data_IF_672393556989
#
_entry.id   IF_672393556989
#
_cell.length_a   1.000
_cell.length_b   1.000
_cell.length_c   1.000
_cell.angle_alpha   90.00
_cell.angle_beta   90.00
_cell.angle_gamma   90.00
#
_symmetry.space_group_name_H-M   'P 1'
#
loop_
_entity.id
_entity.type
_entity.pdbx_description
1 polymer ?
#
# COMPACT_ATOMS: atom_id res chain seq x y z
N UNK A 1 -11.93 4.76 -8.58
CA UNK A 1 -11.58 4.90 -7.39
C UNK A 1 -10.54 4.48 -6.83
N UNK A 2 -9.29 3.35 -7.71
CA UNK A 2 -7.88 3.41 -7.81
C UNK A 2 -7.27 4.58 -7.36
N UNK A 3 -7.28 5.37 -7.99
CA UNK A 3 -6.22 6.68 -8.63
C UNK A 3 -6.39 7.26 -7.25
N UNK A 4 -7.26 8.02 -6.64
CA UNK A 4 -7.37 8.61 -5.24
C UNK A 4 -6.82 7.72 -4.29
N UNK A 5 -7.13 6.19 -3.87
CA UNK A 5 -6.18 5.60 -3.52
C UNK A 5 -4.80 5.64 -2.83
N UNK A 6 -4.16 5.20 -4.73
CA UNK A 6 -2.68 5.37 -4.24
C UNK A 6 -2.30 6.49 -4.32
N UNK A 7 -3.12 7.59 -4.66
CA UNK A 7 -2.48 8.94 -4.56
C UNK A 7 -2.40 9.49 -2.86
N UNK A 8 -3.79 9.47 -2.28
CA UNK A 8 -3.35 9.07 -0.68
C UNK A 8 -2.32 8.18 -0.13
N UNK A 9 -2.10 6.76 -0.40
CA UNK A 9 -1.16 6.14 0.09
C UNK A 9 0.35 6.73 0.02
N UNK A 10 0.96 7.53 -1.17
CA UNK A 10 2.01 8.30 -1.65
C UNK A 10 2.15 9.25 -1.42
N UNK A 11 1.12 9.96 -0.88
CA UNK A 11 1.31 11.10 0.15
C UNK A 11 1.53 11.13 1.64
N UNK A 12 0.86 10.06 1.81
CA UNK A 12 1.28 9.91 3.37
C UNK A 12 2.65 9.36 3.82
N UNK A 13 2.91 8.20 2.50
CA UNK A 13 4.62 7.83 2.57
C UNK A 13 5.79 8.78 2.35
N UNK A 14 5.26 10.18 1.42
CA UNK A 14 5.96 11.27 1.41
C UNK A 14 5.96 12.04 2.15
N UNK A 15 4.90 12.11 3.42
CA UNK A 15 4.47 12.92 4.54
C UNK A 15 5.58 12.33 5.45
N UNK A 16 5.51 11.35 5.59
CA UNK A 16 5.99 10.29 6.91
C UNK A 16 7.61 10.50 6.59
N UNK A 17 8.38 10.70 5.47
CA UNK A 17 10.02 10.78 5.15
C UNK A 17 10.50 12.42 5.39
N UNK A 18 9.38 12.91 5.31
CA UNK A 18 9.25 14.43 5.19
C UNK A 18 9.60 14.84 6.92
N UNK A 19 8.64 14.22 7.64
CA UNK A 19 8.62 14.50 8.91
C UNK A 19 9.84 13.82 9.93
N UNK A 20 10.14 12.96 9.32
CA UNK A 20 11.89 12.27 10.22
C UNK A 20 12.61 13.34 10.06
N UNK A 21 13.45 14.17 8.61
CA UNK A 21 13.69 15.24 9.05
C UNK A 21 13.92 16.73 9.45
N UNK A 22 12.51 16.78 9.82
CA UNK A 22 12.19 17.43 11.02
C UNK A 22 12.52 17.61 12.32
N UNK A 23 12.67 16.26 13.03
CA UNK A 23 12.58 15.62 14.13
C UNK A 23 14.01 15.76 14.25
N UNK A 24 15.19 15.45 13.40
CA UNK A 24 16.32 15.67 13.76
C UNK A 24 17.04 17.31 14.61
N UNK A 25 16.25 17.76 14.88
CA UNK A 25 16.23 19.06 15.45
C UNK A 25 16.39 18.95 16.90
N UNK A 26 17.37 18.93 17.29
CA UNK A 26 17.23 18.53 18.97
C UNK A 26 15.93 19.42 20.01
N UNK A 27 15.58 18.63 20.93
CA UNK A 27 14.52 19.50 21.83
C UNK A 27 15.03 20.17 22.54
N UNK A 28 14.58 22.00 22.42
CA UNK A 28 14.84 22.70 23.82
C UNK A 28 15.03 22.40 24.50
N UNK A 29 15.47 22.25 25.98
CA UNK A 29 15.16 21.92 27.21
C UNK A 29 14.15 23.21 27.61
N UNK A 30 13.07 22.96 28.19
CA UNK A 30 12.19 23.97 28.91
C UNK A 30 11.93 23.43 30.15
N UNK A 31 12.02 24.28 31.29
CA UNK A 31 12.31 24.03 32.26
C UNK A 31 10.92 23.95 33.33
N UNK A 32 11.39 22.74 34.23
CA UNK A 32 10.37 22.55 35.29
C UNK A 32 9.92 23.39 36.18
N UNK A 33 7.99 23.33 36.11
CA UNK A 33 7.14 24.56 36.82
C UNK A 33 6.13 23.55 36.82
N UNK A 34 5.49 23.81 38.28
CA UNK A 34 4.17 23.64 38.82
C UNK A 34 3.39 22.74 38.49
N UNK A 35 3.14 21.24 39.14
CA UNK A 35 1.85 20.64 39.12
C UNK A 35 0.60 21.67 40.03
N UNK A 36 -0.12 22.05 39.01
CA UNK A 36 -1.53 22.34 39.22
C UNK A 36 -2.49 21.30 38.99
N UNK A 37 -3.35 21.03 40.36
CA UNK A 37 -4.57 19.74 40.26
C UNK A 37 -5.55 20.55 39.80
N UNK A 38 -6.27 20.21 38.86
CA UNK A 38 -7.31 20.24 38.40
C UNK A 38 -8.33 18.77 38.37
N UNK A 39 -8.59 19.18 39.57
CA UNK A 39 -10.07 17.98 39.75
C UNK A 39 -11.49 18.16 38.74
N UNK A 40 -11.29 17.48 37.33
CA UNK A 40 -12.55 16.77 36.63
C UNK A 40 -13.88 16.52 37.27
N UNK A 41 -14.82 17.26 36.91
CA UNK A 41 -16.49 17.00 37.63
C UNK A 41 -17.19 15.82 36.63
N UNK A 42 -17.26 15.01 37.65
CA UNK A 42 -17.79 13.47 36.57
C UNK A 42 -18.85 13.72 36.28
N UNK A 43 -19.03 12.46 35.37
CA UNK A 43 -19.64 12.21 33.69
C UNK A 43 -20.29 11.27 34.54
N UNK A 44 -21.57 10.83 34.79
CA UNK A 44 -22.66 10.35 34.74
C UNK A 44 -22.97 9.33 34.03
N UNK A 45 -22.44 7.90 34.22
CA UNK A 45 -22.67 6.63 33.57
C UNK A 45 -24.11 6.30 33.20
N UNK A 46 -24.67 7.00 32.14
CA UNK A 46 -25.80 6.40 31.61
C UNK A 46 -26.41 4.81 31.27
N UNK A 47 -27.04 3.96 31.90
CA UNK A 47 -27.36 2.28 32.07
C UNK A 47 -27.47 2.08 30.33
N UNK A 48 -26.54 1.20 29.64
CA UNK A 48 -26.83 0.75 28.55
C UNK A 48 -27.75 -0.65 28.12
N UNK A 49 -29.04 -0.54 28.11
CA UNK A 49 -30.13 -1.53 27.71
C UNK A 49 -29.35 -2.27 26.90
N UNK A 50 -28.90 -3.39 27.10
CA UNK A 50 -28.71 -4.61 25.99
C UNK A 50 -30.20 -5.00 25.98
N UNK A 51 -30.27 -5.10 24.81
CA UNK A 51 -30.95 -5.83 23.84
C UNK A 51 -30.46 -7.58 23.22
N UNK A 52 -31.26 -8.38 24.01
CA UNK A 52 -30.95 -9.58 24.06
C UNK A 52 -31.32 -9.76 22.28
N UNK A 53 -30.50 -9.96 21.10
CA UNK A 53 -30.77 -10.52 19.69
C UNK A 53 -30.50 -12.10 20.27
N UNK A 54 -31.21 -13.12 19.49
CA UNK A 54 -31.09 -14.14 19.17
C UNK A 54 -30.00 -14.20 18.50
N UNK A 55 -29.10 -15.20 18.68
CA UNK A 55 -28.15 -15.47 17.82
C UNK A 55 -28.99 -16.59 16.60
N UNK A 56 -28.81 -16.17 15.37
CA UNK A 56 -28.99 -17.13 14.21
C UNK A 56 -28.40 -18.76 14.05
N UNK A 57 -29.07 -19.31 14.33
CA UNK A 57 -28.59 -21.18 14.63
C UNK A 57 -27.60 -20.97 13.14
N UNK A 58 -26.98 -22.23 13.05
CA UNK A 58 -25.28 -22.57 12.66
C UNK A 58 -25.68 -22.55 11.01
N UNK A 59 -25.15 -21.54 10.48
CA UNK A 59 -24.53 -21.55 8.89
C UNK A 59 -23.37 -22.78 9.14
N UNK A 60 -23.75 -24.16 8.09
CA UNK A 60 -22.69 -25.08 7.99
C UNK A 60 -21.61 -24.33 7.13
N UNK A 61 -20.28 -24.05 7.86
CA UNK A 61 -19.23 -23.68 6.99
C UNK A 61 -18.95 -24.32 5.86
N UNK A 62 -18.73 -23.79 5.09
CA UNK A 62 -18.50 -24.57 3.53
C UNK A 62 -16.80 -25.57 4.07
N UNK A 63 -17.08 -27.01 4.01
CA UNK A 63 -15.58 -27.73 3.48
C UNK A 63 -14.46 -27.25 3.10
N UNK A 64 -13.40 -26.70 3.62
CA UNK A 64 -12.45 -25.72 2.22
C UNK A 64 -11.91 -26.80 1.22
N UNK A 65 -12.28 -26.56 0.20
CA UNK A 65 -11.72 -27.47 -1.19
C UNK A 65 -10.04 -27.27 -0.81
N UNK A 66 -9.40 -29.10 -0.75
CA UNK A 66 -8.03 -29.41 -0.60
C UNK A 66 -7.40 -28.74 -1.56
N UNK A 67 -6.65 -28.00 -1.64
CA UNK A 67 -5.50 -27.12 -2.50
C UNK A 67 -5.26 -28.38 -3.25
N UNK A 68 -4.78 -28.40 -4.78
CA UNK A 68 -4.42 -29.45 -5.48
C UNK A 68 -2.82 -30.18 -5.74
N UNK A 69 -2.54 -29.41 -4.68
CA UNK A 69 -1.19 -29.57 -4.39
C UNK A 69 -0.33 -29.72 -2.61
N UNK A 70 0.19 -31.18 -2.14
CA UNK A 70 1.09 -30.63 -0.91
C UNK A 70 2.15 -29.60 -0.68
N UNK A 71 2.07 -29.10 0.61
CA UNK A 71 3.61 -28.37 0.90
C UNK A 71 5.08 -29.13 0.35
N UNK A 72 4.79 -30.64 0.25
CA UNK A 72 5.80 -31.20 -0.25
C UNK A 72 6.36 -31.28 -1.75
N UNK A 73 4.99 -31.69 -2.36
CA UNK A 73 4.73 -31.15 -3.93
C UNK A 73 5.50 -29.88 -4.33
N UNK A 74 5.06 -29.17 -3.50
CA UNK A 74 5.22 -27.59 -4.01
C UNK A 74 7.50 -27.70 -4.12
N UNK A 75 7.22 -27.98 -3.04
CA UNK A 75 8.85 -28.18 -2.38
C UNK A 75 9.84 -28.74 -3.58
N UNK A 76 9.03 -30.18 -4.56
CA UNK A 76 9.35 -30.75 -4.76
C UNK A 76 9.96 -30.02 -6.34
N UNK A 77 8.36 -29.47 -7.12
CA UNK A 77 9.07 -28.86 -8.33
C UNK A 77 9.60 -28.00 -8.31
N UNK A 78 10.11 -26.98 -7.32
CA UNK A 78 10.93 -26.12 -6.94
C UNK A 78 12.60 -26.61 -7.29
N UNK A 79 12.33 -27.96 -6.81
CA UNK A 79 13.67 -28.58 -6.62
C UNK A 79 14.53 -28.84 -8.08
N UNK A 80 13.08 -29.27 -9.15
CA UNK A 80 13.77 -29.78 -10.26
C UNK A 80 14.05 -28.45 -11.45
N UNK A 81 13.81 -27.05 -11.16
CA UNK A 81 14.03 -26.15 -11.83
C UNK A 81 15.92 -25.98 -11.70
N UNK A 82 16.56 -27.17 -12.44
CA UNK A 82 17.70 -26.53 -12.60
C UNK A 82 18.53 -26.05 -13.25
N UNK A 83 19.80 -25.65 -11.84
CA UNK A 83 20.63 -24.92 -12.42
C UNK A 83 21.53 -25.21 -13.51
N UNK A 84 22.32 -24.56 -14.87
CA UNK A 84 22.91 -25.37 -16.06
C UNK A 84 24.38 -26.19 -15.27
N UNK A 85 24.99 -27.13 -15.51
CA UNK A 85 25.95 -27.73 -15.07
C UNK A 85 27.19 -26.84 -15.49
N UNK A 86 28.16 -26.71 -13.96
CA UNK A 86 29.45 -26.15 -14.53
C UNK A 86 30.39 -27.25 -14.55
N UNK A 87 30.95 -26.72 -15.76
CA UNK A 87 32.16 -27.95 -16.26
C UNK A 87 33.10 -27.60 -15.45
N UNK A 88 33.82 -28.47 -14.87
CA UNK A 88 35.08 -29.03 -14.12
C UNK A 88 36.17 -28.31 -14.74
N UNK A 89 36.89 -27.03 -14.34
CA UNK A 89 37.99 -26.80 -14.98
C UNK A 89 39.06 -26.39 -13.35
N UNK A 90 40.43 -26.95 -13.20
CA UNK A 90 41.28 -27.23 -11.96
C UNK A 90 41.60 -25.56 -11.67
N UNK A 91 41.52 -25.54 -10.09
CA UNK A 91 42.08 -24.42 -9.61
C UNK A 91 43.31 -23.26 -10.30
N UNK A 92 43.32 -23.08 -11.14
CA UNK A 92 44.66 -21.89 -10.99
C UNK A 92 44.93 -20.77 -10.27
N UNK A 93 46.17 -20.38 -9.81
CA UNK A 93 46.23 -19.24 -8.22
C UNK A 93 45.73 -18.09 -8.61
N UNK A 94 45.05 -17.64 -7.59
CA UNK A 94 44.33 -16.00 -7.85
C UNK A 94 45.53 -15.20 -8.10
N UNK A 95 45.45 -14.19 -8.98
CA UNK A 95 46.06 -12.89 -8.63
C UNK A 95 45.39 -12.22 -8.03
N UNK A 96 45.89 -11.01 -7.02
CA UNK A 96 45.92 -10.67 -5.94
C UNK A 96 44.16 -9.34 -6.06
N UNK A 97 43.24 -9.08 -5.48
CA UNK A 97 42.10 -8.61 -5.08
C UNK A 97 42.44 -6.92 -6.02
N UNK A 98 41.44 -7.28 -7.74
CA UNK A 98 41.16 -6.28 -7.92
C UNK A 98 40.47 -5.02 -7.57
N UNK A 99 40.66 -4.19 -7.05
CA UNK A 99 40.16 -3.15 -6.70
C UNK A 99 38.53 -2.95 -7.69
N UNK A 100 37.37 -3.10 -7.57
CA UNK A 100 35.98 -2.89 -7.51
C UNK A 100 36.20 -1.37 -8.17
N UNK A 101 35.87 -1.14 -9.78
CA UNK A 101 36.22 0.09 -10.31
C UNK A 101 34.62 0.79 -9.88
N UNK A 102 34.40 2.33 -9.34
CA UNK A 102 33.36 2.60 -8.83
C UNK A 102 32.17 2.48 -10.24
N UNK A 103 32.76 2.88 -11.40
CA UNK A 103 32.25 3.10 -13.01
C UNK A 103 31.37 1.73 -13.09
N UNK A 104 31.99 0.26 -12.54
CA UNK A 104 31.34 -0.89 -12.54
C UNK A 104 30.03 -0.68 -12.26
N UNK A 105 30.09 -0.50 -10.72
CA UNK A 105 29.02 -0.44 -10.34
C UNK A 105 27.96 0.70 -10.77
N UNK A 106 27.99 1.29 -10.98
CA UNK A 106 27.16 2.68 -11.71
C UNK A 106 26.30 2.09 -13.06
N UNK A 107 27.33 0.94 -13.87
CA UNK A 107 27.42 0.68 -15.20
C UNK A 107 25.92 -0.53 -14.84
N UNK A 108 25.93 -1.71 -13.78
CA UNK A 108 25.30 -2.31 -13.38
C UNK A 108 23.98 -1.71 -12.99
N UNK A 109 24.21 -0.78 -12.15
CA UNK A 109 23.21 -0.16 -11.90
C UNK A 109 21.79 0.49 -12.59
N UNK A 110 22.43 1.00 -13.91
CA UNK A 110 22.12 1.58 -15.15
C UNK A 110 21.21 0.48 -15.84
N UNK A 111 22.00 -0.92 -15.93
CA UNK A 111 21.37 -1.86 -16.32
C UNK A 111 20.00 -2.44 -15.35
N UNK A 112 20.17 -1.72 -14.12
CA UNK A 112 18.98 -2.54 -13.14
C UNK A 112 17.55 -1.76 -13.58
N UNK A 113 17.79 -0.27 -13.81
CA UNK A 113 17.14 0.33 -14.19
C UNK A 113 16.48 0.36 -15.30
N UNK A 114 17.11 -0.21 -16.67
CA UNK A 114 16.38 -0.17 -17.50
C UNK A 114 15.54 -1.63 -17.89
N UNK A 115 15.95 -3.12 -16.86
CA UNK A 115 15.00 -3.49 -16.82
C UNK A 115 13.69 -3.36 -16.44
N UNK A 116 13.95 -3.14 -14.81
CA UNK A 116 12.54 -2.33 -14.44
C UNK A 116 11.75 -1.52 -15.19
N UNK A 117 12.39 -0.96 -15.92
CA UNK A 117 11.31 0.06 -17.05
C UNK A 117 10.87 -1.24 -18.14
N UNK A 118 11.32 -1.71 -18.84
CA UNK A 118 11.42 -3.12 -19.59
C UNK A 118 10.19 -3.52 -19.16
N UNK A 119 10.33 -4.27 -17.61
CA UNK A 119 9.53 -5.18 -17.00
C UNK A 119 8.13 -4.55 -16.76
N UNK A 120 7.95 -3.00 -16.35
CA UNK A 120 6.79 -1.87 -16.42
C UNK A 120 6.31 -1.95 -17.76
N UNK A 121 7.12 -1.38 -18.48
CA UNK A 121 6.46 -1.60 -20.10
C UNK A 121 5.68 -2.71 -20.49
N UNK A 122 6.05 -3.87 -20.46
CA UNK A 122 5.40 -5.28 -20.53
C UNK A 122 4.41 -5.53 -19.96
N UNK A 123 4.45 -5.11 -18.89
CA UNK A 123 3.15 -5.40 -17.76
C UNK A 123 1.79 -4.14 -18.35
N UNK A 124 1.64 -3.42 -19.32
CA UNK A 124 0.65 -3.00 -19.77
C UNK A 124 0.07 -3.57 -20.59
N UNK A 125 -1.19 -3.93 -20.72
CA UNK A 125 -1.61 -4.75 -21.62
C UNK A 125 -2.26 -3.75 -22.88
N UNK A 126 -1.31 -3.77 -23.78
CA UNK A 126 -1.73 -2.89 -24.94
C UNK A 126 -3.44 -3.09 -25.65
N UNK A 127 -4.61 -2.63 -24.68
CA UNK A 127 -5.55 -2.91 -25.46
C UNK A 127 -5.80 -1.63 -26.50
N UNK A 128 -5.53 -2.65 -27.72
CA UNK A 128 -5.69 -2.16 -29.31
C UNK A 128 -7.15 -2.49 -29.51
N UNK A 129 -7.90 -1.69 -29.53
CA UNK A 129 -9.39 -1.34 -29.34
C UNK A 129 -9.46 -0.57 -31.00
N UNK A 130 -9.66 -1.36 -32.31
CA UNK A 130 -10.40 -0.47 -33.45
C UNK A 130 -11.20 0.27 -33.01
N UNK A 131 -11.69 1.08 -34.17
CA UNK A 131 -12.91 1.25 -34.62
C UNK A 131 -13.71 2.77 -33.80
N UNK A 132 -13.52 3.81 -34.54
CA UNK A 132 -14.18 4.69 -34.65
C UNK A 132 -15.07 5.91 -34.05
N UNK A 133 -14.55 7.12 -34.11
CA UNK A 133 -15.20 8.04 -33.66
C UNK A 133 -16.48 8.53 -34.23
N UNK A 134 -17.36 10.03 -33.62
CA UNK A 134 -17.54 10.43 -32.60
C UNK A 134 -18.43 10.84 -32.16
N UNK A 135 -18.49 11.81 -31.20
CA UNK A 135 -18.90 13.21 -31.17
C UNK A 135 -18.83 13.95 -29.53
N UNK A 136 -18.38 15.07 -29.96
CA UNK A 136 -18.38 16.20 -29.37
C UNK A 136 -19.55 15.83 -28.01
N UNK A 137 -19.10 16.46 -26.67
CA UNK A 137 -20.18 17.47 -25.45
C UNK A 137 -19.67 17.34 -24.77
N UNK A 138 -18.79 18.60 -24.30
CA UNK A 138 -18.79 19.51 -23.36
C UNK A 138 -19.83 19.50 -21.97
N UNK A 139 -19.42 19.09 -20.71
CA UNK A 139 -19.92 19.43 -19.75
C UNK A 139 -18.87 20.26 -18.69
N UNK A 140 -18.96 21.30 -18.74
CA UNK A 140 -18.78 22.04 -17.12
C UNK A 140 -19.56 21.91 -16.16
N UNK A 141 -18.86 21.19 -15.05
CA UNK A 141 -19.65 21.32 -13.73
C UNK A 141 -18.84 22.95 -13.58
N UNK A 142 -19.71 23.57 -12.39
CA UNK A 142 -19.23 24.36 -11.46
C UNK A 142 -20.28 24.82 -10.73
N UNK A 143 -20.13 23.79 -9.30
CA UNK A 143 -20.44 24.56 -7.98
C UNK A 143 -20.39 25.58 -7.83
N UNK A 144 -20.20 26.25 -6.79
CA UNK A 144 -21.27 26.01 -5.85
C UNK A 144 -22.57 27.17 -5.49
N UNK A 145 -23.33 26.65 -4.22
CA UNK A 145 -24.35 27.32 -2.85
C UNK A 145 -24.47 28.87 -3.31
N UNK A 146 -25.56 28.78 -2.77
CA UNK A 146 -26.04 29.82 -1.67
C UNK A 146 -27.67 29.42 -1.08
N UNK A 147 -28.15 29.27 0.41
CA UNK A 147 -28.65 29.94 1.03
C UNK A 147 -30.27 29.75 1.09
N UNK A 148 -30.67 29.57 2.33
CA UNK A 148 -32.10 29.23 2.48
C UNK A 148 -32.87 30.35 2.05
N UNK A 149 -33.95 29.89 1.52
CA UNK A 149 -35.52 30.93 2.16
C UNK A 149 -36.57 30.09 2.44
N UNK A 150 -37.03 29.53 3.68
CA UNK A 150 -38.77 29.89 3.90
C UNK A 150 -39.36 30.28 3.16
N UNK A 151 -40.30 29.67 2.46
CA UNK A 151 -41.80 30.14 1.95
C UNK A 151 -42.31 29.27 2.00
N UNK A 152 -43.00 29.13 3.73
CA UNK A 152 -44.47 27.95 3.28
C UNK A 152 -45.77 28.72 2.00
N UNK A 153 -46.27 27.60 1.39
CA UNK A 153 -46.88 28.22 0.48
C UNK A 153 -48.19 26.55 0.63
N UNK A 154 -48.99 27.32 1.39
CA UNK A 154 -50.55 26.48 1.49
C UNK A 154 -50.59 25.34 0.30
N UNK A 155 -51.18 24.05 1.28
CA UNK A 155 -51.56 23.33 1.41
C UNK A 155 -53.35 23.48 0.61
N UNK A 156 -53.35 23.44 -0.53
CA UNK A 156 -54.68 23.07 -1.40
C UNK A 156 -54.96 22.18 -1.99
N UNK A 157 -55.50 21.12 -1.47
CA UNK A 157 -56.42 20.19 -2.29
C UNK A 157 -57.16 20.31 -3.11
N UNK A 158 -56.62 19.71 -4.36
CA UNK A 158 -57.65 19.67 -5.50
C UNK A 158 -56.75 18.64 -6.55
N UNK A 159 -57.50 17.47 -6.76
CA UNK A 159 -57.24 16.37 -7.24
C UNK A 159 -56.34 16.15 -8.22
N UNK A 160 -55.19 15.49 -8.36
CA UNK A 160 -54.50 14.98 -9.11
C UNK A 160 -55.53 13.76 -9.72
N UNK A 161 -56.40 13.34 -11.09
CA UNK A 161 -57.06 12.59 -11.74
C UNK A 161 -55.77 12.03 -12.02
N UNK A 162 -55.45 11.13 -12.17
CA UNK A 162 -54.44 9.76 -13.22
C UNK A 162 -55.28 10.04 -13.96
N UNK A 163 -54.81 11.13 -15.28
CA UNK A 163 -54.92 11.06 -16.47
C UNK A 163 -54.74 9.54 -17.40
N UNK A 164 -55.69 8.75 -17.62
CA UNK A 164 -54.72 7.30 -18.38
C UNK A 164 -54.37 7.77 -19.69
N UNK A 165 -52.82 8.03 -19.88
CA UNK A 165 -51.70 8.45 -21.21
C UNK A 165 -52.25 6.81 -21.97
N UNK A 166 -53.23 6.84 -22.39
CA UNK A 166 -53.23 5.90 -23.49
C UNK A 166 -53.19 7.22 -25.18
N UNK A 167 -51.62 7.71 -24.69
CA UNK A 167 -51.49 8.03 -26.23
C UNK A 167 -50.72 6.64 -27.21
N UNK A 168 -51.20 7.00 -28.74
CA UNK A 168 -50.26 6.30 -29.05
C UNK A 168 -48.29 6.47 -28.97
N UNK A 169 -48.12 7.62 -28.66
CA UNK A 169 -46.33 7.50 -28.64
C UNK A 169 -46.44 6.94 -27.04
N UNK A 170 -46.83 6.82 -26.13
CA UNK A 170 -46.92 6.25 -24.62
C UNK A 170 -47.13 4.61 -25.05
N UNK A 171 -47.66 3.71 -26.38
CA UNK A 171 -47.33 2.45 -26.49
C UNK A 171 -46.18 2.56 -27.81
N UNK A 172 -46.05 3.30 -28.49
CA UNK A 172 -44.95 3.33 -29.23
C UNK A 172 -43.62 3.47 -28.38
N UNK A 173 -43.44 4.00 -27.34
CA UNK A 173 -42.20 4.31 -26.76
C UNK A 173 -42.24 3.03 -25.75
N UNK A 174 -43.31 2.09 -25.56
CA UNK A 174 -42.96 0.55 -24.78
C UNK A 174 -42.52 -0.46 -26.22
N UNK A 175 -43.32 -0.20 -27.13
CA UNK A 175 -42.87 -1.09 -28.33
C UNK A 175 -41.56 -0.64 -28.62
N UNK A 176 -40.83 0.09 -29.03
CA UNK A 176 -39.29 0.85 -28.87
C UNK A 176 -38.53 -0.24 -27.78
N UNK A 177 -38.99 -0.12 -26.48
CA UNK A 177 -38.21 -0.56 -25.17
C UNK A 177 -38.38 -1.83 -25.05
N UNK A 178 -39.12 -3.04 -25.78
CA UNK A 178 -39.28 -4.36 -25.59
C UNK A 178 -38.91 -5.02 -26.94
N UNK A 179 -38.58 -4.58 -28.09
CA UNK A 179 -37.53 -5.25 -29.02
C UNK A 179 -36.22 -4.50 -29.31
N UNK A 180 -35.34 -4.86 -28.76
CA UNK A 180 -33.94 -4.56 -29.40
C UNK A 180 -33.77 -4.11 -31.05
N UNK A 181 -34.25 -3.43 -31.37
CA UNK A 181 -34.79 -2.92 -32.60
C UNK A 181 -33.93 -1.77 -33.34
N UNK A 182 -33.19 -2.17 -34.31
CA UNK A 182 -32.36 -1.06 -34.63
C UNK A 182 -33.03 0.07 -35.05
N UNK A 183 -33.28 1.31 -34.75
CA UNK A 183 -34.03 2.54 -34.79
C UNK A 183 -34.14 2.82 -36.34
N UNK A 184 -33.36 2.19 -37.73
CA UNK A 184 -33.60 2.48 -38.92
C UNK A 184 -34.51 1.50 -39.46
N UNK A 185 -35.37 0.52 -39.41
CA UNK A 185 -36.10 0.02 -39.77
C UNK A 185 -37.05 0.22 -39.15
N UNK A 186 -37.71 1.14 -38.14
CA UNK A 186 -38.99 0.94 -37.48
C UNK A 186 -39.09 2.79 -38.21
N UNK A 187 -38.33 3.39 -38.48
CA UNK A 187 -38.89 4.45 -39.33
C UNK A 187 -38.80 4.65 -40.75
N UNK A 188 -38.74 3.37 -41.28
CA UNK A 188 -39.52 3.20 -43.08
C UNK A 188 -40.64 2.44 -42.61
N UNK A 189 -40.97 1.78 -41.28
CA UNK A 189 -42.47 1.21 -41.47
C UNK A 189 -43.33 2.64 -40.91
N UNK A 190 -43.95 2.95 -41.71
CA UNK A 190 -44.72 4.21 -41.67
C UNK A 190 -45.65 4.81 -40.41
N UNK A 191 -45.06 5.22 -39.58
CA UNK A 191 -45.59 5.69 -38.71
C UNK A 191 -46.97 5.89 -38.25
N UNK A 192 -47.10 6.78 -39.42
CA UNK A 192 -48.68 7.31 -39.27
C UNK A 192 -49.79 6.08 -40.11
N UNK A 193 -49.06 4.96 -40.65
CA UNK A 193 -50.35 3.82 -40.90
C UNK A 193 -50.00 3.43 -39.40
N UNK A 194 -49.05 2.79 -38.43
CA UNK A 194 -49.40 2.23 -37.03
C UNK A 194 -50.04 3.19 -36.31
N UNK A 195 -49.86 4.77 -36.32
CA UNK A 195 -50.74 5.73 -35.88
C UNK A 195 -52.21 5.86 -35.74
N UNK A 196 -52.40 5.51 -37.00
CA UNK A 196 -53.91 5.39 -38.01
C UNK A 196 -54.59 3.97 -37.63
N UNK A 197 -53.98 3.15 -37.71
CA UNK A 197 -54.53 1.88 -37.09
C UNK A 197 -54.75 1.86 -35.52
N UNK A 198 -54.02 2.58 -34.47
CA UNK A 198 -54.25 2.85 -33.55
C UNK A 198 -55.24 3.85 -33.19
N UNK A 199 -55.36 4.79 -33.91
CA UNK A 199 -56.51 5.36 -33.41
C UNK A 199 -57.78 4.74 -34.05
N UNK A 200 -58.01 4.04 -35.48
CA UNK A 200 -58.87 3.50 -35.80
C UNK A 200 -59.20 2.27 -34.58
N UNK A 201 -58.45 1.58 -34.59
CA UNK A 201 -58.66 0.69 -33.36
C UNK A 201 -59.42 0.84 -31.98
N UNK A 202 -58.96 2.47 -31.82
CA UNK A 202 -59.41 3.18 -30.60
C UNK A 202 -61.25 3.72 -31.04
N UNK A 203 -61.35 3.85 -31.92
CA UNK A 203 -62.65 4.63 -32.46
C UNK A 203 -63.55 2.91 -32.33
N UNK A 204 -63.01 2.17 -32.82
CA UNK A 204 -64.02 0.95 -32.27
C UNK A 204 -64.35 0.62 -30.94
N UNK A 205 -63.85 1.01 -30.09
CA UNK A 205 -63.94 1.14 -28.73
C UNK A 205 -63.40 -0.48 -27.52
N UNK A 206 -62.89 -1.16 -28.84
CA UNK A 206 -62.10 -2.18 -27.84
C UNK A 206 -61.22 -1.53 -27.24
N UNK A 207 -61.10 -2.29 -25.74
CA UNK A 207 -60.66 -1.47 -24.46
C UNK A 207 -59.03 -2.65 -24.76
N UNK A 208 -57.96 -1.67 -24.83
CA UNK A 208 -56.71 -2.37 -24.66
C UNK A 208 -56.14 -2.72 -23.55
N UNK A 209 -56.74 -3.69 -23.16
CA UNK A 209 -56.15 -4.97 -22.64
C UNK A 209 -54.48 -4.82 -23.03
N UNK A 210 -53.22 -4.70 -22.97
CA UNK A 210 -52.32 -5.70 -23.04
C UNK A 210 -52.67 -6.72 -22.54
N UNK A 211 -52.52 -8.15 -22.66
CA UNK A 211 -53.33 -9.24 -22.17
C UNK A 211 -52.07 -9.41 -20.81
N UNK A 212 -53.04 -9.50 -19.70
CA UNK A 212 -52.40 -9.80 -18.30
C UNK A 212 -51.43 -10.29 -18.71
N UNK A 213 -51.59 -11.70 -19.32
CA UNK A 213 -50.14 -12.58 -19.81
C UNK A 213 -49.31 -11.87 -20.33
N UNK A 214 -49.26 -10.82 -21.01
CA UNK A 214 -47.89 -10.72 -22.18
C UNK A 214 -47.38 -9.23 -20.97
N UNK A 215 -48.27 -8.72 -20.26
CA UNK A 215 -47.29 -7.84 -19.03
C UNK A 215 -46.67 -8.91 -17.78
N UNK A 216 -47.30 -10.05 -17.47
CA UNK A 216 -47.06 -11.16 -16.75
C UNK A 216 -45.05 -11.44 -16.90
N UNK A 217 -45.48 -11.70 -18.61
CA UNK A 217 -44.43 -12.11 -19.45
C UNK A 217 -43.01 -11.33 -19.67
N UNK A 218 -43.91 -10.08 -19.46
CA UNK A 218 -42.05 -9.24 -19.54
C UNK A 218 -41.91 -8.48 -18.26
N UNK A 219 -42.53 -8.37 -17.31
CA UNK A 219 -42.38 -8.33 -15.98
C UNK A 219 -41.34 -9.32 -15.29
N UNK A 220 -41.90 -10.72 -15.82
CA UNK A 220 -40.80 -12.24 -15.66
C UNK A 220 -39.98 -12.13 -16.21
N UNK A 221 -39.53 -11.67 -17.18
CA UNK A 221 -38.18 -11.34 -18.45
C UNK A 221 -37.11 -10.11 -17.59
N UNK A 222 -37.82 -9.01 -17.03
CA UNK A 222 -36.99 -7.52 -15.73
C UNK A 222 -36.47 -8.53 -14.91
N UNK A 223 -37.37 -9.27 -13.88
CA UNK A 223 -36.90 -9.98 -12.60
C UNK A 223 -36.09 -11.07 -12.52
N UNK A 224 -36.16 -11.51 -14.01
CA UNK A 224 -34.80 -12.37 -14.14
C UNK A 224 -33.24 -12.06 -14.43
N UNK A 225 -33.94 -10.77 -15.60
CA UNK A 225 -32.58 -9.84 -15.73
C UNK A 225 -32.10 -9.45 -14.51
N UNK A 226 -32.87 -8.66 -13.63
CA UNK A 226 -32.43 -8.36 -12.40
C UNK A 226 -31.79 -9.33 -11.28
N UNK A 227 -32.39 -10.86 -11.50
CA UNK A 227 -31.64 -11.86 -10.11
C UNK A 227 -29.95 -11.73 -11.17
N UNK A 228 -29.95 -11.57 -12.38
CA UNK A 228 -28.83 -12.05 -12.82
C UNK A 228 -27.70 -11.13 -12.76
N UNK A 229 -28.24 -9.66 -12.65
CA UNK A 229 -27.43 -8.64 -11.89
C UNK A 229 -27.03 -8.42 -10.69
N UNK A 230 -28.55 -9.19 -9.86
CA UNK A 230 -27.52 -9.49 -8.53
C UNK A 230 -26.21 -10.41 -8.37
N UNK A 231 -26.53 -11.56 -8.80
CA UNK A 231 -25.48 -12.35 -9.21
C UNK A 231 -24.27 -11.61 -9.74
N UNK A 232 -24.16 -11.24 -10.71
CA UNK A 232 -23.06 -10.57 -10.95
C UNK A 232 -22.41 -9.65 -10.21
N UNK A 233 -23.14 -8.82 -9.10
CA UNK A 233 -22.86 -7.89 -8.61
C UNK A 233 -22.09 -8.62 -7.01
N UNK A 234 -22.96 -9.84 -6.53
CA UNK A 234 -22.59 -10.70 -5.32
C UNK A 234 -20.93 -11.48 -5.83
N UNK A 235 -20.69 -11.71 -7.37
CA UNK A 235 -19.60 -12.06 -7.45
C UNK A 235 -18.34 -11.10 -7.68
N UNK A 236 -18.53 -10.25 -7.75
CA UNK A 236 -17.80 -8.84 -7.83
C UNK A 236 -17.11 -8.16 -6.98
N UNK A 237 -18.58 -8.20 -6.36
CA UNK A 237 -18.30 -7.82 -4.39
C UNK A 237 -17.12 -8.75 -3.65
N UNK A 238 -17.44 -10.34 -3.88
CA UNK A 238 -16.59 -11.18 -3.40
C UNK A 238 -15.28 -11.31 -3.45
N UNK A 239 -15.06 -10.56 -5.14
CA UNK A 239 -13.66 -10.97 -5.78
C UNK A 239 -13.02 -9.55 -5.06
N UNK A 240 -13.65 -8.54 -4.85
CA UNK A 240 -13.26 -7.32 -4.09
C UNK A 240 -12.70 -7.70 -2.87
N UNK A 241 -14.02 -8.34 -2.17
CA UNK A 241 -12.82 -9.05 -0.91
C UNK A 241 -12.27 -9.43 -0.40
N UNK A 242 -11.95 -10.28 -1.78
CA UNK A 242 -10.53 -11.47 -1.92
C UNK A 242 -9.22 -10.30 -2.06
N UNK A 243 -9.58 -9.33 -3.25
CA UNK A 243 -7.81 -8.23 -3.27
C UNK A 243 -8.50 -8.00 -2.18
N UNK A 244 -8.91 -7.24 -1.10
CA UNK A 244 -8.69 -6.51 -0.05
C UNK A 244 -7.93 -7.06 0.62
N UNK A 245 -8.23 -8.70 1.43
CA UNK A 245 -7.26 -9.34 1.73
C UNK A 245 -6.00 -9.32 1.23
N UNK A 246 -5.58 -10.38 -0.01
CA UNK A 246 -4.19 -10.18 -0.61
C UNK A 246 -3.52 -9.04 -0.66
N UNK A 247 -4.31 -7.42 -0.62
CA UNK A 247 -3.43 -6.34 -0.25
C UNK A 247 -2.74 -6.66 1.38
N UNK A 248 -3.70 -6.39 2.27
CA UNK A 248 -3.54 -6.76 3.55
C UNK A 248 -2.20 -7.65 3.99
N UNK A 249 -2.03 -8.76 3.08
CA UNK A 249 -0.55 -9.78 3.13
C UNK A 249 0.25 -8.51 2.47
N UNK A 250 0.11 -8.00 1.32
CA UNK A 250 1.24 -8.07 0.98
C UNK A 250 1.89 -6.78 1.65
N UNK A 251 0.73 -5.86 2.18
CA UNK A 251 1.43 -4.82 3.07
C UNK A 251 2.26 -5.23 4.27
N UNK A 252 1.70 -6.50 4.67
CA UNK A 252 2.55 -7.06 6.17
C UNK A 252 4.03 -7.78 5.40
N UNK A 253 3.86 -8.08 4.02
CA UNK A 253 5.12 -8.60 3.55
C UNK A 253 5.92 -7.52 3.90
N UNK A 254 5.49 -6.57 2.83
CA UNK A 254 6.20 -5.16 2.15
C UNK A 254 6.93 -4.61 3.93
N UNK A 255 5.99 -4.36 5.12
CA UNK A 255 6.67 -3.68 6.33
C UNK A 255 7.54 -4.99 6.99
N UNK A 256 7.52 -6.39 6.89
CA UNK A 256 8.54 -7.50 7.14
C UNK A 256 9.41 -7.20 6.50
N UNK A 257 9.91 -7.05 5.50
CA UNK A 257 10.62 -7.00 4.48
C UNK A 257 11.58 -5.45 4.91
N UNK A 258 10.83 -3.94 4.99
CA UNK A 258 11.14 -3.01 5.78
C UNK A 258 11.92 -3.14 6.33
N UNK A 259 11.52 -4.13 7.92
CA UNK A 259 12.11 -4.21 8.87
C UNK A 259 13.93 -5.24 8.65
N UNK A 260 13.46 -5.85 7.80
CA UNK A 260 14.92 -6.93 7.93
C UNK A 260 16.16 -5.87 6.97
N UNK A 261 15.20 -4.94 5.47
CA UNK A 261 16.49 -3.90 5.22
C UNK A 261 16.78 -2.60 6.34
N UNK A 262 16.12 -2.46 6.93
CA UNK A 262 16.34 -1.64 8.29
C UNK A 262 17.73 -2.15 9.14
N UNK A 263 17.85 -3.23 9.35
CA UNK A 263 18.63 -4.22 10.26
C UNK A 263 20.22 -4.35 9.25
N UNK A 264 19.49 -4.48 8.01
CA UNK A 264 20.86 -4.69 7.10
C UNK A 264 21.60 -3.55 7.01
N UNK A 265 20.71 -2.46 7.12
CA UNK A 265 21.53 -1.00 6.71
C UNK A 265 22.02 -0.11 8.07
N UNK A 266 21.19 -0.78 9.19
CA UNK A 266 22.08 -0.45 10.19
C UNK A 266 23.61 -1.20 10.79
N UNK A 267 23.47 -2.42 10.57
CA UNK A 267 24.61 -3.49 10.65
C UNK A 267 25.41 -3.04 9.55
N UNK A 268 25.09 -2.69 8.42
CA UNK A 268 26.60 -2.04 7.06
C UNK A 268 26.66 -0.84 7.46
N UNK A 269 26.16 0.30 8.67
CA UNK A 269 26.53 1.25 8.89
C UNK A 269 27.35 1.16 10.29
N UNK A 270 27.18 0.39 11.14
CA UNK A 270 28.02 -0.09 12.11
C UNK A 270 29.44 -0.88 12.11
N UNK A 271 29.16 -1.81 10.81
CA UNK A 271 30.04 -1.98 10.22
C UNK A 271 31.25 -1.41 9.61
N UNK A 272 31.05 -0.26 9.19
CA UNK A 272 31.44 0.64 8.23
C UNK A 272 32.15 1.71 9.31
N UNK A 273 31.71 2.37 10.14
CA UNK A 273 31.97 2.56 11.48
C UNK A 273 33.15 2.24 12.31
N UNK A 274 32.85 1.06 12.47
CA UNK A 274 34.47 0.58 12.88
C UNK A 274 36.03 0.29 12.11
N UNK A 275 35.42 0.06 11.02
CA UNK A 275 36.41 -0.40 9.69
C UNK A 275 36.63 1.13 9.09
N UNK A 276 36.27 1.95 9.56
CA UNK A 276 37.18 3.44 8.88
C UNK A 276 38.72 3.59 10.06
N UNK A 277 39.48 4.27 8.77
CA UNK A 277 41.04 4.15 9.21
C UNK A 277 41.07 5.53 9.90
N UNK A 278 41.90 5.56 11.06
CA UNK A 278 42.61 6.86 10.95
C UNK A 278 43.05 7.72 9.66
N UNK A 279 43.35 9.42 9.79
CA UNK A 279 44.13 10.05 8.96
C UNK A 279 45.82 8.99 9.13
N UNK A 280 46.39 9.42 7.89
CA UNK A 280 48.00 9.11 8.14
C UNK A 280 48.01 10.12 9.69
N UNK A 281 49.12 9.65 10.55
CA UNK A 281 49.92 10.25 11.53
C UNK A 281 49.08 10.68 12.89
N UNK A 282 47.33 10.64 12.38
CA UNK A 282 46.77 10.54 13.74
C UNK A 282 46.22 8.83 14.07
N UNK A 283 46.87 7.63 13.86
CA UNK A 283 47.02 6.67 14.14
C UNK A 283 47.43 6.22 15.59
N UNK A 284 45.99 5.66 16.62
CA UNK A 284 46.78 5.16 18.21
C UNK A 284 48.56 4.65 18.07
N UNK A 285 48.90 5.23 18.82
CA UNK A 285 50.11 4.25 19.19
C UNK A 285 50.00 3.92 20.94
N UNK A 286 50.11 2.50 20.91
CA UNK A 286 50.28 1.86 22.19
C UNK A 286 51.77 1.49 22.72
N UNK A 287 51.67 1.49 24.14
CA UNK A 287 52.91 1.91 24.73
C UNK A 287 54.22 0.45 24.38
N UNK A 288 53.49 -0.36 24.13
CA UNK A 288 54.13 -1.63 23.28
C UNK A 288 54.97 -1.53 22.12
N UNK A 289 54.25 -0.30 21.28
CA UNK A 289 54.90 0.09 19.90
C UNK A 289 54.30 -0.30 18.88
N UNK A 290 52.49 -0.95 18.71
CA UNK A 290 52.01 -1.60 18.21
C UNK A 290 51.13 -0.17 18.18
N UNK A 291 50.53 0.25 16.82
CA UNK A 291 50.24 1.38 15.92
C UNK A 291 48.36 0.38 15.51
N UNK A 292 47.25 1.11 15.95
CA UNK A 292 46.12 1.14 15.72
C UNK A 292 45.28 2.27 15.11
N UNK A 293 45.30 1.83 13.72
CA UNK A 293 44.63 2.16 12.49
C UNK A 293 42.81 2.60 12.67
N UNK A 294 42.58 1.53 13.40
CA UNK A 294 40.58 1.83 13.16
C UNK A 294 40.41 1.20 14.71
N UNK A 295 38.96 1.83 14.82
CA UNK A 295 38.17 1.02 16.06
C UNK A 295 37.74 -0.46 16.10
N UNK A 296 38.12 -1.07 15.00
CA UNK A 296 38.27 -2.52 14.73
C UNK A 296 39.55 -2.51 15.36
N UNK A 297 40.40 -2.41 14.85
CA UNK A 297 41.57 -3.08 15.14
C UNK A 297 41.84 -2.68 16.97
N UNK A 298 41.23 -1.83 17.48
CA UNK A 298 41.08 -1.18 18.83
C UNK A 298 40.23 -2.29 19.69
N UNK A 299 39.06 -2.95 19.04
CA UNK A 299 38.43 -3.90 19.60
C UNK A 299 39.31 -4.95 19.48
N UNK A 300 40.23 -5.45 18.69
CA UNK A 300 40.78 -6.67 18.60
C UNK A 300 41.44 -6.86 19.60
N UNK A 301 42.28 -5.35 19.66
CA UNK A 301 43.31 -5.23 20.40
C UNK A 301 43.22 -5.39 21.90
N UNK A 302 41.87 -4.72 22.11
CA UNK A 302 41.40 -4.66 23.71
C UNK A 302 41.52 -6.09 24.43
N UNK A 303 40.87 -7.24 23.30
CA UNK A 303 40.73 -8.72 23.85
C UNK A 303 42.09 -9.32 24.16
N UNK A 304 43.55 -9.17 23.64
CA UNK A 304 44.46 -9.87 23.74
C UNK A 304 45.95 -9.02 24.62
N UNK A 305 45.11 -7.31 24.93
CA UNK A 305 46.11 -6.25 25.40
C UNK A 305 46.49 -6.93 26.86
N UNK A 306 47.73 -6.69 26.73
CA UNK A 306 48.37 -6.92 28.43
C UNK A 306 47.90 -5.52 29.21
N UNK A 307 47.08 -6.22 30.38
CA UNK A 307 46.62 -4.91 31.71
C UNK A 307 47.84 -4.18 31.48
N UNK A 308 49.17 -4.23 31.88
CA UNK A 308 50.35 -3.14 32.03
C UNK A 308 50.25 -2.21 30.74
N UNK A 309 49.77 -2.62 29.68
CA UNK A 309 49.94 -1.29 28.24
C UNK A 309 48.40 -0.86 27.79
N UNK A 310 47.48 -1.37 28.93
CA UNK A 310 46.01 -1.06 29.53
C UNK A 310 45.81 0.30 30.11
N UNK A 311 46.38 -0.46 31.16
CA UNK A 311 46.25 0.90 31.98
C UNK A 311 47.68 1.99 31.89
N UNK A 312 48.09 2.07 31.07
CA UNK A 312 49.14 3.16 30.80
C UNK A 312 47.98 4.46 29.35
N UNK A 313 46.69 3.66 28.93
CA UNK A 313 46.09 4.26 28.34
C UNK A 313 44.72 4.58 28.74
N UNK A 314 44.41 3.65 29.86
CA UNK A 314 43.09 3.58 30.57
C UNK A 314 43.42 3.44 32.23
N UNK A 315 42.72 4.55 32.47
CA UNK A 315 42.86 4.81 34.39
C UNK A 315 42.07 5.47 34.72
N UNK A 316 41.28 5.83 36.47
CA UNK A 316 40.95 6.60 36.91
C UNK A 316 41.03 8.27 36.65
N UNK A 317 39.79 8.50 35.45
CA UNK A 317 39.44 9.65 35.63
C UNK A 317 40.20 9.81 33.96
N UNK A 318 40.98 8.78 33.33
CA UNK A 318 41.73 9.11 32.52
C UNK A 318 41.35 7.97 30.86
N UNK A 319 40.66 8.06 29.92
CA UNK A 319 40.70 7.52 28.59
C UNK A 319 41.01 7.97 27.58
N UNK A 320 42.42 7.38 27.19
CA UNK A 320 43.25 8.18 25.75
C UNK A 320 42.41 7.66 24.90
N UNK A 321 41.79 6.33 24.48
CA UNK A 321 40.95 5.40 24.06
C UNK A 321 39.55 6.39 23.36
N UNK A 322 39.01 6.90 24.49
CA UNK A 322 37.83 7.83 24.35
C UNK A 322 38.17 9.50 23.54
N UNK A 323 39.37 9.67 24.16
CA UNK A 323 40.07 10.90 23.82
C UNK A 323 40.53 10.95 22.04
N UNK A 324 41.01 10.05 22.03
CA UNK A 324 41.48 9.65 20.52
C UNK A 324 40.27 9.38 19.49
N UNK A 325 39.60 8.26 19.88
CA UNK A 325 37.77 8.27 18.94
C UNK A 325 37.26 9.48 18.83
N UNK A 326 37.16 10.25 19.97
CA UNK A 326 36.65 11.61 19.74
C UNK A 326 37.50 12.36 18.49
N UNK A 327 38.52 12.75 18.99
CA UNK A 327 39.37 13.86 18.15
C UNK A 327 40.01 13.03 16.56
N UNK A 328 40.13 12.13 16.51
CA UNK A 328 40.55 11.06 15.11
C UNK A 328 39.03 11.08 14.35
N UNK A 329 38.15 10.27 14.85
CA UNK A 329 36.84 9.99 14.05
C UNK A 329 35.74 11.25 14.17
N UNK A 330 35.45 11.65 15.03
CA UNK A 330 34.47 12.77 15.74
C UNK A 330 33.37 11.91 15.89
N UNK A 331 33.39 10.93 16.23
CA UNK A 331 32.54 10.20 16.73
C UNK A 331 32.44 9.97 18.47
N UNK A 332 31.49 11.37 18.39
CA UNK A 332 31.21 11.78 20.08
C UNK A 332 30.47 10.20 21.15
N UNK A 333 29.21 10.02 20.54
CA UNK A 333 28.55 8.98 21.10
C UNK A 333 29.38 7.84 21.51
N UNK A 334 30.18 7.05 20.85
CA UNK A 334 31.18 6.06 20.91
C UNK A 334 32.16 6.76 21.82
N UNK A 335 32.76 7.59 21.63
CA UNK A 335 33.43 8.67 22.32
C UNK A 335 33.32 8.18 24.28
N UNK A 336 32.04 8.88 24.63
CA UNK A 336 30.83 9.17 25.43
C UNK A 336 30.86 7.68 26.52
N UNK A 337 30.55 6.73 25.06
CA UNK A 337 30.30 5.10 25.67
C UNK A 337 31.60 4.92 25.96
N UNK A 338 32.77 4.87 25.47
CA UNK A 338 34.23 4.52 25.99
C UNK A 338 34.68 4.99 26.93
N UNK A 339 34.01 6.67 27.27
CA UNK A 339 34.42 7.02 28.43
C UNK A 339 33.71 7.27 29.68
N UNK A 340 32.68 6.76 29.39
CA UNK A 340 31.49 5.94 30.62
C UNK A 340 31.99 4.30 31.22
N UNK A 341 33.33 3.98 30.19
CA UNK A 341 33.38 2.22 30.71
C UNK A 341 34.61 2.44 32.29
N UNK A 342 34.84 1.56 32.97
CA UNK A 342 35.06 1.10 33.98
C UNK A 342 36.17 0.08 33.94
N UNK A 343 36.02 -0.72 33.35
CA UNK A 343 37.05 -2.05 32.88
C UNK A 343 37.04 -2.37 31.40
N UNK A 344 38.48 -3.65 31.03
CA UNK A 344 38.12 -3.66 29.62
C UNK A 344 36.90 -4.37 29.04
N UNK A 345 35.89 -5.28 29.88
CA UNK A 345 34.97 -5.86 29.31
C UNK A 345 33.89 -4.91 28.75
N UNK A 346 33.93 -3.38 29.49
CA UNK A 346 32.21 -2.57 29.56
C UNK A 346 33.49 -1.75 28.31
N UNK A 347 34.89 -1.50 27.78
CA UNK A 347 35.29 -0.92 26.98
C UNK A 347 35.06 -2.00 25.43
N UNK A 348 34.96 -2.95 25.63
CA UNK A 348 34.80 -4.34 24.55
C UNK A 348 33.27 -3.90 23.90
N UNK A 349 32.41 -3.66 24.87
CA UNK A 349 30.97 -3.71 24.88
C UNK A 349 30.39 -2.93 24.57
N UNK A 350 31.07 -1.55 24.85
CA UNK A 350 30.96 -0.15 24.42
C UNK A 350 31.23 -0.44 22.65
N UNK A 351 32.16 -0.58 22.69
CA UNK A 351 32.32 -0.99 20.67
C UNK A 351 31.87 -2.18 20.22
N UNK A 352 31.06 -2.86 21.04
CA UNK A 352 30.19 -3.91 20.51
C UNK A 352 28.69 -3.16 20.31
N UNK A 353 28.43 -2.14 20.79
CA UNK A 353 26.94 -1.69 20.95
C UNK A 353 27.29 -0.50 19.39
N UNK A 354 28.17 -0.38 18.94
CA UNK A 354 28.17 0.16 17.56
C UNK A 354 27.65 -0.59 16.60
N UNK A 355 28.47 -2.44 16.79
CA UNK A 355 27.70 -3.22 15.96
C UNK A 355 26.33 -3.65 15.97
#
# INVERSE_FOLDING_TARGET
>A
MSRIVFSTITENIRSFFQREEEYGAKPKVVPEAASEVFERPGIMNAPTRIIDRPLPDQVRRPEATPLPFSPEELRAALKKVAVPPQSTTEPTPTPAASTADPQQFHMELAEFEDALRSAHNAATPVRNTEESSPTTRTVTTTEPAITARQTSIDTRAQGRGTMPTASFFGEFEQFMMREDLQAEGVLEEDIIRRMREFHERRKENKEYYLFSKDLETAAGRKLDELKALEHDWFSARAAIDDMERSMVIIEHEIEARGSELKALVTQAKSKSRLERKAPQGQEFRLSDGRVLASLLELKMALRSMPDAVLGNHFREGKNDFAAWTRGTFGDNDVAQSLESARNREQLILALSKLG
#
